data_IF_947121997846
#
_entry.id   IF_947121997846
#
_cell.length_a   1.000
_cell.length_b   1.000
_cell.length_c   1.000
_cell.angle_alpha   90.00
_cell.angle_beta   90.00
_cell.angle_gamma   90.00
#
_symmetry.space_group_name_H-M   'P 1'
#
loop_
_entity.id
_entity.type
_entity.pdbx_description
1 polymer ?
#
# COMPACT_ATOMS: atom_id res chain seq x y z
N UNK A 1 -50.27 47.32 3.28
CA UNK A 1 -50.64 45.95 4.28
C UNK A 1 -49.74 45.10 3.64
N UNK A 2 -49.02 44.67 4.40
CA UNK A 2 -48.12 43.09 4.01
C UNK A 2 -49.28 42.20 4.11
N UNK A 3 -49.15 41.25 3.08
CA UNK A 3 -49.89 39.79 2.72
C UNK A 3 -49.23 38.65 3.69
N UNK A 4 -50.27 38.49 4.47
CA UNK A 4 -49.22 37.01 5.03
C UNK A 4 -49.70 36.27 4.59
N UNK A 5 -48.76 35.36 3.67
CA UNK A 5 -48.71 33.97 3.47
C UNK A 5 -49.10 33.12 4.16
N UNK A 6 -50.42 32.41 3.87
CA UNK A 6 -50.83 31.61 4.55
C UNK A 6 -49.93 30.06 4.76
N UNK A 7 -49.80 29.98 6.20
CA UNK A 7 -48.71 28.61 6.09
C UNK A 7 -49.52 27.85 5.84
N UNK A 8 -49.58 26.82 4.69
CA UNK A 8 -50.33 25.38 4.65
C UNK A 8 -49.39 23.87 5.55
N UNK A 9 -50.29 24.24 6.92
CA UNK A 9 -49.52 23.28 7.63
C UNK A 9 -50.35 21.58 7.51
N UNK A 10 -51.43 21.43 6.76
CA UNK A 10 -51.51 20.55 6.30
C UNK A 10 -50.45 19.95 5.12
N UNK A 11 -50.41 20.73 4.45
CA UNK A 11 -49.20 20.33 3.31
C UNK A 11 -48.03 19.79 4.02
N UNK A 12 -47.37 20.39 5.53
CA UNK A 12 -46.33 20.32 5.91
C UNK A 12 -46.60 19.28 6.88
N UNK A 13 -47.82 18.98 7.44
CA UNK A 13 -47.89 17.70 7.80
C UNK A 13 -47.97 16.60 7.30
N UNK A 14 -48.29 16.36 5.87
CA UNK A 14 -48.42 15.15 5.12
C UNK A 14 -47.09 15.25 4.62
N UNK A 15 -46.62 16.14 4.44
CA UNK A 15 -44.85 16.02 4.19
C UNK A 15 -43.84 15.05 5.28
N UNK A 16 -44.27 15.65 6.47
CA UNK A 16 -43.71 15.29 8.15
C UNK A 16 -44.37 13.71 7.99
N UNK A 17 -45.50 13.18 7.89
CA UNK A 17 -45.73 11.90 8.08
C UNK A 17 -45.43 11.10 7.12
N UNK A 18 -44.88 11.17 6.11
CA UNK A 18 -44.26 10.91 4.74
C UNK A 18 -42.94 10.85 5.28
N UNK A 19 -42.44 11.34 5.28
CA UNK A 19 -40.95 11.66 5.64
C UNK A 19 -40.54 10.67 7.38
N UNK A 20 -41.13 10.51 7.97
CA UNK A 20 -41.51 9.34 9.05
C UNK A 20 -41.55 8.15 8.71
N UNK A 21 -42.47 7.92 7.96
CA UNK A 21 -42.79 6.44 7.69
C UNK A 21 -41.77 6.50 6.73
N UNK A 22 -40.95 6.85 5.24
CA UNK A 22 -40.34 6.76 4.80
C UNK A 22 -38.92 6.23 5.46
N UNK A 23 -38.52 7.09 6.25
CA UNK A 23 -37.83 6.83 7.64
C UNK A 23 -37.84 5.52 8.14
N UNK A 24 -38.92 5.34 8.90
CA UNK A 24 -38.94 4.09 9.63
C UNK A 24 -38.92 2.86 9.12
N UNK A 25 -39.42 2.57 7.36
CA UNK A 25 -39.55 1.72 6.89
C UNK A 25 -38.10 1.12 6.06
N UNK A 26 -37.19 2.43 6.02
CA UNK A 26 -36.05 2.69 5.87
C UNK A 26 -35.01 1.89 6.90
N UNK A 27 -35.23 2.44 8.12
CA UNK A 27 -34.19 1.85 9.71
C UNK A 27 -34.54 0.58 10.00
N UNK A 28 -35.91 0.37 9.88
CA UNK A 28 -36.51 -0.55 10.80
C UNK A 28 -36.54 -1.78 10.10
N UNK A 29 -37.07 -2.03 8.58
CA UNK A 29 -36.96 -2.77 7.38
C UNK A 29 -36.18 -3.07 6.85
N UNK A 30 -35.66 -1.89 5.67
CA UNK A 30 -34.45 -2.16 4.40
C UNK A 30 -33.37 -2.08 5.00
N UNK A 31 -32.86 -1.53 6.57
CA UNK A 31 -31.43 -1.33 6.90
C UNK A 31 -31.21 -2.46 7.48
N UNK A 32 -32.09 -3.15 7.88
CA UNK A 32 -31.48 -4.91 8.50
C UNK A 32 -31.96 -5.77 8.02
N UNK A 33 -32.65 -5.41 6.84
CA UNK A 33 -32.71 -6.60 5.91
C UNK A 33 -31.48 -6.74 5.06
N UNK A 34 -30.68 -5.72 5.00
CA UNK A 34 -29.31 -5.69 4.27
C UNK A 34 -28.03 -6.69 4.98
N UNK A 35 -28.24 -7.84 4.45
CA UNK A 35 -27.05 -8.98 4.84
C UNK A 35 -25.80 -8.28 4.74
N UNK A 36 -25.20 -7.88 6.27
CA UNK A 36 -24.16 -7.26 6.25
C UNK A 36 -23.21 -8.52 7.39
N UNK A 37 -22.35 -8.82 6.63
CA UNK A 37 -21.41 -9.68 7.53
C UNK A 37 -20.68 -9.09 9.16
N UNK A 38 -21.18 -9.94 9.94
CA UNK A 38 -20.19 -9.88 11.17
C UNK A 38 -18.90 -9.33 10.94
N UNK A 39 -18.31 -8.27 11.25
CA UNK A 39 -17.09 -7.41 10.64
C UNK A 39 -16.23 -8.25 11.79
N UNK A 40 -16.49 -8.67 13.29
CA UNK A 40 -16.32 -9.67 14.53
C UNK A 40 -15.13 -10.94 13.88
N UNK A 41 -16.72 -11.64 13.58
CA UNK A 41 -16.38 -12.88 13.17
C UNK A 41 -15.46 -13.07 12.02
N UNK A 42 -15.78 -12.11 10.54
CA UNK A 42 -14.81 -11.83 9.18
C UNK A 42 -13.55 -11.88 9.81
N UNK A 43 -12.95 -10.84 10.77
CA UNK A 43 -11.60 -10.50 11.28
C UNK A 43 -10.91 -11.43 12.04
N UNK A 44 -11.70 -12.59 12.63
CA UNK A 44 -11.35 -13.40 13.61
C UNK A 44 -10.75 -14.76 12.36
N UNK A 45 -12.08 -14.79 11.75
CA UNK A 45 -11.33 -16.24 10.62
C UNK A 45 -10.41 -15.80 9.80
N UNK A 46 -10.10 -14.59 9.50
CA UNK A 46 -9.62 -14.20 8.47
C UNK A 46 -8.09 -14.46 9.11
N UNK A 47 -7.77 -13.02 10.18
CA UNK A 47 -6.76 -13.36 11.51
C UNK A 47 -6.27 -15.02 11.58
N UNK A 48 -7.20 -15.65 11.83
CA UNK A 48 -6.54 -17.30 12.02
C UNK A 48 -5.96 -18.20 10.97
N UNK A 49 -6.59 -17.49 9.63
CA UNK A 49 -5.60 -17.85 8.44
C UNK A 49 -4.15 -16.98 8.39
N UNK A 50 -3.96 -16.16 9.02
CA UNK A 50 -3.00 -14.88 8.55
C UNK A 50 -1.36 -15.21 9.63
N UNK A 51 -0.57 -15.29 8.81
CA UNK A 51 0.75 -15.15 9.64
C UNK A 51 0.82 -13.49 9.91
N UNK A 52 2.14 -13.15 10.96
CA UNK A 52 1.97 -11.70 11.09
C UNK A 52 2.99 -11.36 10.08
N UNK A 53 3.84 -11.64 9.38
CA UNK A 53 4.35 -11.12 8.55
C UNK A 53 3.69 -11.42 6.72
N UNK A 54 2.55 -12.10 6.81
CA UNK A 54 1.95 -12.34 5.17
C UNK A 54 1.67 -11.01 4.69
N UNK A 55 1.88 -10.47 3.42
CA UNK A 55 1.59 -9.63 2.43
C UNK A 55 0.04 -10.10 2.22
N UNK A 56 -0.70 -8.93 2.93
CA UNK A 56 -2.71 -9.13 2.22
C UNK A 56 -2.85 -8.61 0.73
N UNK A 57 -3.29 -9.07 0.05
CA UNK A 57 -4.02 -8.84 -1.04
C UNK A 57 -5.19 -8.89 -1.22
N UNK A 58 -5.85 -7.18 -1.84
CA UNK A 58 -7.10 -7.68 -1.68
C UNK A 58 -7.32 -7.37 -3.34
N UNK A 59 -8.24 -8.26 -4.15
CA UNK A 59 -8.54 -7.51 -5.40
C UNK A 59 -10.00 -6.93 -5.74
N UNK A 60 -11.12 -7.22 -4.58
CA UNK A 60 -12.10 -6.43 -4.81
C UNK A 60 -12.11 -5.26 -3.43
N UNK A 61 -12.30 -3.75 -3.74
CA UNK A 61 -12.69 -2.78 -2.60
C UNK A 61 -13.76 -2.89 -1.61
N UNK A 62 -14.79 -3.74 -1.97
CA UNK A 62 -15.84 -4.19 -1.26
C UNK A 62 -15.39 -4.78 0.42
N UNK A 63 -14.01 -5.48 0.28
CA UNK A 63 -14.06 -6.61 0.89
C UNK A 63 -12.94 -5.16 2.01
N UNK A 64 -12.64 -3.99 2.03
CA UNK A 64 -11.76 -3.70 2.08
C UNK A 64 -12.10 -2.82 3.82
N UNK A 65 -12.66 -2.91 4.26
CA UNK A 65 -13.30 -2.60 5.34
C UNK A 65 -13.16 -3.75 6.16
N UNK A 66 -13.09 -4.90 6.05
CA UNK A 66 -13.21 -5.94 6.51
C UNK A 66 -11.81 -6.52 6.39
N UNK A 67 -11.04 -6.17 6.08
CA UNK A 67 -9.41 -6.59 5.87
C UNK A 67 -8.99 -5.16 6.13
N UNK A 68 -9.02 -4.32 6.85
CA UNK A 68 -7.89 -3.29 6.73
C UNK A 68 -7.07 -3.20 8.02
N UNK A 69 -8.02 -3.84 9.12
CA UNK A 69 -7.12 -4.24 10.14
C UNK A 69 -5.84 -4.88 10.19
N UNK A 70 -6.23 -6.26 9.49
CA UNK A 70 -5.07 -7.43 9.28
C UNK A 70 -3.99 -6.13 8.67
N UNK A 71 -4.47 -6.35 7.64
CA UNK A 71 -3.81 -5.45 6.55
C UNK A 71 -2.43 -4.05 7.37
N UNK A 72 -3.33 -3.94 7.96
CA UNK A 72 -2.69 -2.39 9.01
C UNK A 72 -1.76 -3.28 10.16
N UNK A 73 -1.63 -4.37 10.96
CA UNK A 73 -1.27 -4.45 11.09
C UNK A 73 -0.09 -5.76 11.13
N UNK A 74 -0.48 -6.17 9.85
CA UNK A 74 0.80 -7.06 8.66
C UNK A 74 1.39 -5.94 8.37
N UNK A 75 1.22 -5.51 7.46
CA UNK A 75 2.04 -4.26 6.90
C UNK A 75 2.92 -3.86 8.06
N UNK A 76 2.39 -3.44 9.28
CA UNK A 76 3.73 -2.88 10.44
C UNK A 76 4.75 -3.80 11.10
N UNK A 77 3.95 -5.13 10.93
CA UNK A 77 5.07 -6.34 11.59
C UNK A 77 6.01 -6.53 10.27
N UNK A 78 5.89 -6.92 8.80
CA UNK A 78 6.73 -6.78 7.38
C UNK A 78 7.88 -5.60 7.73
N UNK A 79 7.70 -4.14 8.11
CA UNK A 79 8.44 -3.37 8.22
C UNK A 79 9.09 -3.29 9.54
N UNK A 80 8.63 -3.92 10.66
CA UNK A 80 9.07 -3.75 11.93
C UNK A 80 10.19 -5.09 12.10
N UNK A 81 9.91 -6.20 11.48
CA UNK A 81 10.68 -7.49 11.82
C UNK A 81 11.57 -7.13 10.15
N UNK A 82 11.50 -6.57 9.21
CA UNK A 82 12.23 -6.77 8.13
C UNK A 82 11.83 -7.77 7.29
N UNK A 83 11.25 -8.39 7.56
CA UNK A 83 10.34 -9.88 6.75
C UNK A 83 8.81 -10.12 6.43
N UNK A 84 9.66 -11.09 5.04
CA UNK A 84 7.59 -11.55 4.24
C UNK A 84 7.52 -12.85 4.54
N UNK A 85 6.76 -13.30 5.22
CA UNK A 85 6.43 -14.65 5.85
C UNK A 85 5.37 -15.18 4.07
N UNK A 86 4.80 -14.49 3.71
CA UNK A 86 3.79 -15.23 2.87
C UNK A 86 3.24 -13.96 2.09
N UNK A 87 2.25 -14.43 1.12
CA UNK A 87 1.65 -13.53 0.32
C UNK A 87 0.35 -14.27 -0.07
N UNK A 88 -1.04 -13.56 0.12
CA UNK A 88 -1.96 -13.96 0.93
C UNK A 88 -3.27 -13.05 -0.01
N UNK A 89 -4.20 -13.51 -1.50
CA UNK A 89 -5.48 -12.56 -1.91
C UNK A 89 -6.60 -13.02 -1.73
N UNK A 90 -6.88 -11.92 -1.23
CA UNK A 90 -8.65 -12.26 -0.94
C UNK A 90 -9.49 -11.47 -2.34
N UNK A 91 -10.06 -12.53 -2.82
CA UNK A 91 -10.73 -12.30 -4.13
C UNK A 91 -12.60 -12.66 -3.49
N UNK A 92 -13.43 -12.58 -4.64
CA UNK A 92 -14.77 -12.77 -4.61
C UNK A 92 -14.62 -14.34 -5.42
N UNK A 93 -15.73 -15.12 -4.76
CA UNK A 93 -15.72 -16.71 -5.45
C UNK A 93 -15.72 -16.57 -6.89
N UNK A 94 -16.46 -15.69 -7.46
CA UNK A 94 -16.56 -15.46 -9.44
C UNK A 94 -15.55 -14.51 -9.95
N UNK A 95 -14.50 -14.51 -8.80
CA UNK A 95 -12.96 -14.02 -9.30
C UNK A 95 -11.71 -14.78 -9.41
N UNK A 96 -11.81 -15.13 -10.80
CA UNK A 96 -10.35 -15.87 -11.05
C UNK A 96 -9.17 -15.26 -10.53
N UNK A 97 -8.58 -15.64 -9.05
CA UNK A 97 -7.32 -15.47 -9.15
C UNK A 97 -6.01 -15.08 -9.81
N UNK A 98 -6.21 -16.12 -10.88
CA UNK A 98 -5.39 -15.39 -12.04
C UNK A 98 -5.10 -14.12 -12.75
N UNK A 99 -6.51 -13.70 -12.54
CA UNK A 99 -6.59 -12.89 -12.93
C UNK A 99 -6.57 -10.85 -12.35
N UNK A 100 -6.11 -11.12 -10.87
CA UNK A 100 -5.40 -10.48 -10.14
C UNK A 100 -4.24 -9.29 -10.56
N UNK A 101 -4.67 -8.16 -11.18
CA UNK A 101 -3.32 -7.51 -11.61
C UNK A 101 -3.41 -6.23 -10.56
N UNK A 102 -2.49 -5.57 -10.58
CA UNK A 102 -2.30 -4.10 -9.89
C UNK A 102 -1.42 -3.61 -11.58
N UNK A 103 -2.09 -1.87 -11.25
CA UNK A 103 -1.63 -1.28 -12.49
C UNK A 103 0.00 -0.31 -11.83
N UNK A 104 0.77 -0.17 -13.03
CA UNK A 104 1.80 0.74 -12.17
C UNK A 104 1.66 2.38 -13.07
N UNK A 105 2.31 3.15 -11.94
CA UNK A 105 2.04 4.27 -12.44
C UNK A 105 2.26 4.77 -13.76
N UNK A 106 2.80 3.98 -14.89
CA UNK A 106 2.56 3.93 -16.30
C UNK A 106 1.17 3.16 -17.05
N UNK A 107 0.31 2.80 -16.37
CA UNK A 107 -0.53 1.91 -16.61
C UNK A 107 -0.21 0.95 -16.93
N UNK A 108 1.15 0.18 -17.10
CA UNK A 108 1.19 -1.37 -17.41
C UNK A 108 0.81 -2.21 -15.90
N UNK A 109 0.14 -3.41 -16.54
CA UNK A 109 -0.65 -4.10 -15.68
C UNK A 109 0.39 -5.34 -15.32
N UNK A 110 0.54 -5.40 -13.74
CA UNK A 110 1.09 -6.15 -13.17
C UNK A 110 0.64 -7.39 -12.57
N UNK A 111 0.70 -8.67 -13.39
CA UNK A 111 -0.19 -9.81 -12.71
C UNK A 111 0.61 -10.82 -11.55
N UNK A 112 0.39 -10.87 -11.09
CA UNK A 112 0.86 -12.16 -9.78
C UNK A 112 1.47 -13.77 -10.95
N UNK A 113 0.38 -14.36 -11.55
CA UNK A 113 1.07 -15.16 -12.63
C UNK A 113 1.40 -16.08 -11.66
N UNK A 114 0.88 -16.71 -10.73
CA UNK A 114 0.99 -17.59 -9.65
C UNK A 114 -0.36 -18.78 -10.07
N UNK A 115 -1.07 -18.80 -11.19
CA UNK A 115 -2.68 -19.17 -10.76
C UNK A 115 -2.06 -20.98 -10.30
N UNK A 116 -0.66 -21.68 -10.87
CA UNK A 116 -0.80 -22.87 -10.34
C UNK A 116 -0.06 -23.47 -8.95
N UNK A 117 0.34 -22.12 -8.12
CA UNK A 117 0.38 -22.44 -6.92
C UNK A 117 0.22 -21.88 -5.50
N UNK A 118 -1.12 -21.40 -5.94
CA UNK A 118 -2.33 -20.73 -4.79
C UNK A 118 -3.15 -21.56 -4.53
N UNK A 119 -3.20 -22.32 -3.12
CA UNK A 119 -4.01 -22.75 -2.77
C UNK A 119 -5.33 -22.31 -1.83
N UNK A 120 -6.33 -22.45 -2.89
CA UNK A 120 -7.35 -21.83 -2.27
C UNK A 120 -7.93 -22.49 -0.78
N UNK A 121 -8.46 -21.22 -0.19
CA UNK A 121 -9.61 -22.02 1.23
C UNK A 121 -10.65 -20.82 1.46
N UNK A 122 -11.43 -21.55 1.58
CA UNK A 122 -12.66 -20.59 1.70
C UNK A 122 -12.64 -19.87 2.99
N UNK A 123 -12.73 -18.56 3.35
CA UNK A 123 -12.64 -18.04 4.27
C UNK A 123 -14.45 -17.52 4.83
N UNK A 124 -15.07 -17.41 3.65
CA UNK A 124 -16.09 -17.10 3.85
C UNK A 124 -17.34 -17.17 2.52
N UNK A 125 -18.61 -17.78 2.62
CA UNK A 125 -19.46 -18.50 1.87
C UNK A 125 -19.14 -17.43 0.32
N UNK A 126 -19.06 -16.47 0.30
CA UNK A 126 -18.76 -15.30 -0.76
C UNK A 126 -17.12 -15.05 -1.40
N UNK A 127 -16.22 -15.79 -0.56
CA UNK A 127 -14.61 -15.16 -0.58
C UNK A 127 -13.99 -16.15 -0.62
N UNK A 128 -13.30 -16.15 -1.51
CA UNK A 128 -11.99 -17.32 -1.59
C UNK A 128 -10.16 -16.26 -0.60
N UNK A 129 -9.66 -17.14 -0.14
CA UNK A 129 -8.51 -16.72 0.09
C UNK A 129 -7.34 -17.30 -0.26
N UNK A 130 -6.56 -16.96 -1.38
CA UNK A 130 -5.43 -17.76 -2.09
C UNK A 130 -4.37 -17.46 -1.19
N UNK A 131 -3.33 -18.20 -1.34
CA UNK A 131 -2.62 -18.57 -0.30
C UNK A 131 -1.29 -19.11 -1.46
N UNK A 132 0.10 -18.05 -1.04
CA UNK A 132 1.30 -18.15 -1.96
C UNK A 132 2.24 -18.76 -0.57
N UNK A 133 2.18 -20.17 -0.30
CA UNK A 133 3.05 -20.76 0.92
C UNK A 133 4.45 -20.76 0.06
N UNK A 134 4.98 -20.93 1.28
CA UNK A 134 6.48 -21.30 1.29
C UNK A 134 7.31 -20.62 0.13
N UNK A 135 6.97 -18.77 0.30
CA UNK A 135 7.62 -17.54 -0.16
C UNK A 135 9.38 -18.30 0.33
N UNK A 136 10.14 -18.23 -0.17
CA UNK A 136 11.65 -18.00 -0.27
C UNK A 136 11.70 -16.76 -0.40
N UNK A 137 11.70 -15.67 0.62
CA UNK A 137 12.07 -14.59 0.48
C UNK A 137 13.21 -13.68 0.91
N UNK A 138 14.10 -12.93 0.14
CA UNK A 138 15.35 -12.50 0.32
C UNK A 138 15.13 -11.37 1.01
N UNK A 139 15.46 -10.51 1.79
CA UNK A 139 15.32 -8.74 2.18
C UNK A 139 16.44 -8.30 1.69
N UNK A 140 16.51 -7.30 1.04
CA UNK A 140 17.78 -6.46 0.45
C UNK A 140 18.11 -5.28 1.14
N UNK A 141 17.46 -4.33 1.22
CA UNK A 141 17.72 -3.31 2.28
C UNK A 141 17.49 -3.30 3.49
N UNK A 142 18.78 -2.88 4.01
CA UNK A 142 19.82 -2.42 5.64
C UNK A 142 18.32 -1.93 6.65
N UNK A 143 18.59 -2.87 7.74
CA UNK A 143 17.97 -1.24 8.58
C UNK A 143 18.23 -0.05 8.25
N UNK A 144 17.18 1.20 8.53
CA UNK A 144 17.49 2.28 8.63
C UNK A 144 18.16 3.04 7.15
N UNK A 145 17.43 1.76 5.85
CA UNK A 145 18.22 2.30 4.91
C UNK A 145 18.05 3.85 4.08
N UNK A 146 17.26 4.58 4.91
CA UNK A 146 17.15 5.82 4.64
C UNK A 146 17.86 6.76 5.40
N UNK A 147 18.83 6.28 5.91
CA UNK A 147 20.03 6.81 6.79
C UNK A 147 21.26 6.17 6.34
N UNK A 148 21.62 5.14 5.66
CA UNK A 148 22.65 4.44 5.42
C UNK A 148 23.35 4.64 4.10
N UNK A 149 22.08 4.86 3.26
CA UNK A 149 22.40 5.61 2.08
C UNK A 149 22.90 6.82 1.82
N UNK A 150 23.86 6.70 0.83
CA UNK A 150 24.74 7.57 0.23
C UNK A 150 23.56 8.55 -0.75
N UNK A 151 22.19 9.40 -0.43
CA UNK A 151 21.95 9.83 -1.14
C UNK A 151 22.08 10.72 -2.07
N UNK A 152 21.97 11.05 -3.08
CA UNK A 152 22.11 12.25 -3.99
C UNK A 152 21.07 13.09 -4.92
N UNK A 153 20.66 14.61 -5.22
CA UNK A 153 20.09 14.88 -5.78
C UNK A 153 20.15 14.62 -7.44
N UNK A 154 19.16 13.84 -7.85
CA UNK A 154 19.47 13.02 -9.40
C UNK A 154 19.07 14.42 -10.17
N UNK A 155 17.99 14.92 -9.43
CA UNK A 155 17.37 16.02 -10.43
C UNK A 155 16.53 17.04 -9.71
N UNK A 156 16.32 18.36 -10.20
CA UNK A 156 15.42 19.18 -9.72
C UNK A 156 16.59 19.87 -8.39
N UNK A 157 16.09 20.54 -8.02
CA UNK A 157 16.38 21.42 -6.57
C UNK A 157 15.76 21.22 -5.28
N UNK A 158 16.24 21.44 -4.56
CA UNK A 158 16.17 21.38 -2.89
C UNK A 158 17.30 21.19 -1.95
N UNK A 159 17.41 20.37 -0.72
CA UNK A 159 17.65 19.59 0.51
C UNK A 159 17.03 18.38 0.94
N UNK A 160 18.11 17.84 1.92
CA UNK A 160 17.43 16.39 2.54
C UNK A 160 18.20 16.43 3.85
N UNK A 161 17.54 15.50 5.19
CA UNK A 161 18.48 15.53 6.19
C UNK A 161 17.55 14.40 6.53
N UNK A 162 18.92 14.00 7.49
CA UNK A 162 17.89 13.08 8.56
C UNK A 162 17.88 13.56 9.76
N UNK A 163 16.98 13.04 9.92
CA UNK A 163 15.78 13.33 11.41
C UNK A 163 16.00 11.72 12.44
N UNK A 164 16.00 12.75 13.77
CA UNK A 164 15.89 11.30 15.19
C UNK A 164 14.63 11.52 15.59
N UNK A 165 13.92 12.49 15.41
CA UNK A 165 12.94 12.76 16.55
C UNK A 165 11.59 11.97 15.73
N UNK A 166 11.58 12.63 15.04
CA UNK A 166 10.55 11.58 14.26
C UNK A 166 10.37 10.32 12.98
N UNK A 167 10.15 9.50 13.86
CA UNK A 167 10.89 8.31 13.48
C UNK A 167 9.64 7.01 13.27
N UNK A 168 9.20 6.30 12.29
CA UNK A 168 8.42 4.90 12.47
C UNK A 168 9.17 4.04 13.09
N UNK A 169 10.05 3.47 12.53
CA UNK A 169 10.86 2.45 12.95
C UNK A 169 12.50 2.51 12.42
N UNK A 170 13.34 1.64 13.54
CA UNK A 170 14.53 2.35 13.71
C UNK A 170 15.11 3.58 14.63
N UNK A 171 16.50 4.30 13.98
CA UNK A 171 17.00 5.33 14.13
C UNK A 171 16.65 7.11 13.35
N UNK A 172 16.10 6.74 12.50
CA UNK A 172 16.43 7.86 11.19
C UNK A 172 15.67 8.00 10.29
N UNK A 173 14.80 9.12 10.11
CA UNK A 173 13.50 8.60 8.69
C UNK A 173 14.79 10.18 8.07
N UNK A 174 14.10 10.26 6.52
CA UNK A 174 14.73 11.27 5.60
C UNK A 174 13.53 11.90 5.35
N UNK A 175 13.68 13.05 5.90
CA UNK A 175 13.28 14.53 5.30
C UNK A 175 13.50 14.86 3.68
N UNK A 176 13.19 15.04 2.52
CA UNK A 176 12.97 15.71 1.50
C UNK A 176 12.75 16.70 1.25
N UNK A 177 13.21 17.94 0.79
CA UNK A 177 12.71 19.47 0.34
C UNK A 177 12.74 19.75 -0.94
N UNK A 178 12.03 20.21 -1.89
CA UNK A 178 11.91 20.69 -3.11
C UNK A 178 12.00 22.16 -3.09
N UNK A 179 12.91 22.53 -3.60
CA UNK A 179 12.85 24.10 -3.92
C UNK A 179 11.56 24.49 -4.51
N UNK A 180 10.73 25.82 -4.65
CA UNK A 180 10.15 26.19 -5.13
C UNK A 180 10.22 25.62 -6.82
N UNK A 181 8.96 25.78 -7.27
CA UNK A 181 9.21 25.57 -8.60
C UNK A 181 9.89 24.79 -9.73
N UNK A 182 10.46 23.78 -8.74
CA UNK A 182 10.49 22.34 -9.42
C UNK A 182 10.50 21.55 -8.60
N UNK A 183 10.34 19.87 -9.38
CA UNK A 183 10.50 18.72 -8.39
C UNK A 183 11.41 18.23 -8.32
N UNK A 184 12.13 17.97 -7.12
CA UNK A 184 13.47 17.08 -6.49
C UNK A 184 13.39 15.32 -6.68
N UNK A 185 14.35 14.83 -7.07
CA UNK A 185 14.19 13.51 -7.10
C UNK A 185 15.72 12.91 -6.56
N UNK A 186 15.91 12.11 -5.52
CA UNK A 186 16.53 11.62 -5.00
C UNK A 186 16.83 10.43 -5.45
N UNK A 187 18.57 10.65 -5.77
CA UNK A 187 18.70 8.81 -5.98
C UNK A 187 19.83 7.80 -4.87
N UNK A 188 19.25 6.54 -4.69
CA UNK A 188 19.66 6.31 -3.34
C UNK A 188 20.80 5.22 -3.79
N UNK A 189 22.10 4.26 -4.05
CA UNK A 189 22.36 3.28 -5.13
C UNK A 189 22.52 2.65 -3.42
N UNK A 190 21.93 1.16 -3.58
CA UNK A 190 22.09 0.56 -2.99
C UNK A 190 22.64 -1.46 -3.20
N UNK A 191 22.97 -1.93 -4.16
CA UNK A 191 24.60 -2.72 -4.48
C UNK A 191 23.80 -3.23 -5.88
N UNK A 192 24.04 -4.62 -6.27
CA UNK A 192 24.26 -5.46 -7.09
C UNK A 192 23.56 -6.24 -7.06
N UNK A 193 22.57 -7.27 -7.91
CA UNK A 193 22.42 -8.32 -7.81
C UNK A 193 22.02 -8.84 -9.24
N UNK A 194 22.67 -10.48 -8.75
CA UNK A 194 22.65 -11.57 -9.58
C UNK A 194 21.30 -13.00 -9.41
N UNK A 195 19.81 -12.67 -10.67
CA UNK A 195 18.94 -13.44 -10.60
C UNK A 195 18.96 -14.11 -11.54
N UNK A 196 18.72 -15.67 -11.37
CA UNK A 196 18.97 -17.06 -12.24
C UNK A 196 17.51 -16.84 -13.14
N UNK A 197 16.37 -16.14 -12.62
CA UNK A 197 15.06 -16.35 -12.47
C UNK A 197 14.20 -15.44 -11.83
N UNK A 198 13.29 -14.93 -12.89
CA UNK A 198 12.48 -14.15 -12.11
C UNK A 198 12.04 -13.62 -10.71
N UNK A 199 11.72 -12.88 -10.34
CA UNK A 199 11.25 -12.97 -8.80
C UNK A 199 10.47 -11.48 -8.77
N UNK A 200 9.42 -11.74 -7.65
CA UNK A 200 8.16 -10.22 -7.82
C UNK A 200 8.88 -9.98 -6.65
N UNK A 201 9.14 -8.76 -7.01
CA UNK A 201 10.55 -7.28 -5.81
C UNK A 201 9.01 -7.02 -5.31
N UNK A 202 8.68 -7.31 -3.66
CA UNK A 202 7.69 -6.69 -3.04
C UNK A 202 8.28 -5.21 -2.28
N UNK A 203 7.82 -3.80 -2.32
CA UNK A 203 8.32 -2.74 -1.64
C UNK A 203 7.45 -2.52 -0.68
N UNK A 204 8.28 -2.26 0.44
CA UNK A 204 6.92 -1.57 1.61
C UNK A 204 7.71 -0.28 2.01
N UNK A 205 6.93 0.55 2.30
CA UNK A 205 7.56 1.67 3.13
C UNK A 205 6.71 2.73 3.51
N UNK A 206 6.76 3.44 4.52
CA UNK A 206 6.41 4.82 5.30
C UNK A 206 6.60 6.36 4.69
N UNK A 207 5.48 6.81 4.66
CA UNK A 207 5.56 8.04 4.36
C UNK A 207 5.24 9.34 5.61
N UNK A 208 5.61 10.23 5.52
CA UNK A 208 4.69 11.32 6.45
C UNK A 208 4.50 12.37 5.56
N UNK A 209 3.41 12.91 5.26
CA UNK A 209 3.22 14.49 4.48
C UNK A 209 2.92 15.59 5.56
N UNK A 210 3.29 16.25 5.07
CA UNK A 210 3.02 17.99 6.00
C UNK A 210 1.88 18.54 5.90
N UNK A 211 1.03 19.07 4.67
CA UNK A 211 -0.24 18.70 4.55
C UNK A 211 -1.02 17.79 3.65
N UNK A 212 -2.48 17.70 4.00
CA UNK A 212 -3.03 16.65 2.91
C UNK A 212 -2.93 16.76 1.96
N UNK A 213 -3.02 17.75 1.21
CA UNK A 213 -3.22 17.98 -0.12
C UNK A 213 -1.63 17.43 -0.78
N UNK A 214 -0.47 17.55 -0.09
CA UNK A 214 0.58 16.95 -0.73
C UNK A 214 0.42 16.13 -1.08
N UNK A 215 1.86 16.16 -2.37
CA UNK A 215 1.01 14.15 -3.14
C UNK A 215 2.28 13.73 -2.47
N UNK A 216 1.97 12.38 -2.52
CA UNK A 216 2.95 10.70 -2.29
C UNK A 216 3.77 10.07 -3.69
N UNK A 217 4.38 10.43 -3.87
CA UNK A 217 5.20 9.24 -4.91
C UNK A 217 5.86 8.13 -4.42
N UNK A 218 5.12 6.78 -4.99
CA UNK A 218 5.91 5.46 -4.96
C UNK A 218 7.27 5.41 -5.12
N UNK A 219 8.00 4.84 -4.40
CA UNK A 219 9.63 4.73 -4.31
C UNK A 219 10.00 4.55 -5.71
N UNK A 220 10.61 4.44 -6.90
CA UNK A 220 10.99 4.06 -8.09
C UNK A 220 12.11 3.48 -7.58
N UNK A 221 12.27 1.89 -8.00
CA UNK A 221 13.26 1.22 -8.28
C UNK A 221 13.69 1.32 -9.55
N UNK A 222 14.81 1.70 -10.30
CA UNK A 222 15.84 1.94 -10.90
C UNK A 222 16.91 0.40 -10.94
N UNK A 223 17.09 0.21 -12.03
CA UNK A 223 18.08 -0.77 -12.39
C UNK A 223 18.93 -0.55 -13.18
N UNK A 224 20.09 -0.59 -13.45
CA UNK A 224 20.89 -0.51 -14.60
C UNK A 224 21.58 -2.00 -14.87
N UNK A 225 21.92 -2.48 -16.29
CA UNK A 225 22.70 -3.52 -16.40
C UNK A 225 23.16 -3.18 -17.65
N UNK A 226 24.27 -4.08 -18.00
CA UNK A 226 25.82 -4.12 -19.43
C UNK A 226 24.47 -4.68 -20.33
N UNK A 227 24.21 -4.23 -21.96
CA UNK A 227 24.37 -5.09 -22.79
C UNK A 227 24.94 -4.50 -24.07
N UNK A 228 25.50 -5.96 -24.05
CA UNK A 228 26.93 -5.52 -25.55
C UNK A 228 27.80 -4.35 -25.47
N UNK A 229 28.29 -4.43 -24.13
CA UNK A 229 28.87 -3.29 -23.60
C UNK A 229 28.60 -2.26 -22.86
N UNK A 230 27.24 -1.95 -23.16
CA UNK A 230 26.70 -0.24 -22.96
C UNK A 230 26.08 -0.97 -22.21
N UNK A 231 26.14 0.30 -20.86
CA UNK A 231 25.24 0.53 -19.48
C UNK A 231 23.91 0.95 -19.86
N UNK A 232 23.21 -0.02 -19.61
CA UNK A 232 21.44 0.32 -20.02
C UNK A 232 20.93 1.00 -18.26
N UNK A 233 19.88 1.62 -18.66
CA UNK A 233 18.91 2.22 -17.07
C UNK A 233 17.71 1.99 -17.58
N UNK A 234 16.85 1.07 -16.72
CA UNK A 234 15.34 1.26 -16.62
C UNK A 234 15.24 1.09 -15.42
N UNK A 235 13.97 1.32 -15.51
CA UNK A 235 12.97 1.41 -13.93
C UNK A 235 11.90 0.25 -14.17
N UNK A 236 11.87 -0.46 -12.60
CA UNK A 236 10.85 -1.88 -12.54
C UNK A 236 9.09 -1.14 -12.39
N UNK A 237 8.76 -1.22 -13.36
CA UNK A 237 7.28 -1.26 -13.01
C UNK A 237 6.83 -1.83 -11.69
N UNK A 238 6.61 -0.99 -10.64
CA UNK A 238 5.84 -1.15 -9.45
C UNK A 238 4.84 -0.95 -9.72
N UNK A 239 3.32 -1.54 -9.31
CA UNK A 239 1.68 -1.37 -8.84
C UNK A 239 1.54 -1.03 -7.42
N UNK A 240 0.56 -0.41 -6.77
CA UNK A 240 0.48 -0.19 -5.75
C UNK A 240 -0.80 -1.10 -5.02
N UNK A 241 -0.33 -2.03 -4.62
CA UNK A 241 -1.04 -2.82 -3.73
C UNK A 241 -2.30 -2.35 -3.11
N UNK A 242 -3.68 -2.43 -3.27
CA UNK A 242 -4.56 -1.89 -2.14
C UNK A 242 -5.10 -0.90 -2.23
N UNK A 243 -4.55 -0.27 -2.91
CA UNK A 243 -4.53 1.25 -3.43
C UNK A 243 -5.74 2.36 -2.92
N UNK A 244 -6.75 1.91 -2.39
CA UNK A 244 -8.21 2.67 -2.07
C UNK A 244 -7.96 2.24 -0.26
N UNK A 245 -7.15 1.74 0.66
CA UNK A 245 -6.94 1.31 1.52
C UNK A 245 -5.62 2.17 1.69
N UNK A 246 -6.23 3.67 3.01
CA UNK A 246 -5.29 4.28 3.19
C UNK A 246 -4.72 4.02 4.75
N UNK A 247 -3.36 3.99 4.99
CA UNK A 247 -3.36 2.99 6.61
C UNK A 247 -2.38 4.25 7.17
N UNK A 248 -3.21 4.91 8.46
CA UNK A 248 -1.94 5.92 9.48
C UNK A 248 -1.83 5.07 10.29
N UNK A 249 -0.43 4.91 10.20
CA UNK A 249 0.31 4.65 12.21
C UNK A 249 0.34 5.50 12.65
N UNK A 250 -0.17 5.86 14.01
CA UNK A 250 0.23 6.68 15.50
C UNK A 250 1.49 6.32 15.50
N UNK A 251 2.36 7.44 15.18
CA UNK A 251 4.06 7.24 15.82
C UNK A 251 3.94 7.26 17.63
N UNK A 252 4.80 6.25 18.00
CA UNK A 252 4.85 5.75 19.14
C UNK A 252 5.82 6.90 20.24
N UNK A 253 5.34 8.10 20.11
CA UNK A 253 6.10 9.02 20.86
C UNK A 253 5.82 9.15 22.26
N UNK A 254 6.51 10.08 22.96
CA UNK A 254 6.02 10.78 24.49
C UNK A 254 5.45 12.28 24.32
N UNK A 255 6.00 12.62 23.02
CA UNK A 255 5.52 13.91 22.73
C UNK A 255 3.98 14.61 22.35
N UNK A 256 3.53 15.67 22.96
CA UNK A 256 2.15 15.86 22.87
C UNK A 256 1.57 16.11 21.14
N UNK A 257 2.56 16.44 19.82
CA UNK A 257 2.62 15.94 18.97
C UNK A 257 2.41 15.11 18.21
N UNK A 258 0.82 14.45 17.88
CA UNK A 258 0.59 13.20 16.94
C UNK A 258 1.46 12.83 15.66
N UNK A 259 2.17 12.61 15.41
CA UNK A 259 2.72 12.15 14.21
C UNK A 259 1.84 11.05 13.54
N UNK A 260 1.65 10.87 12.23
CA UNK A 260 0.93 9.67 11.48
C UNK A 260 1.85 9.60 10.68
N UNK A 261 2.27 8.06 10.84
CA UNK A 261 2.96 7.60 9.19
C UNK A 261 1.64 7.24 8.02
N UNK A 262 2.11 7.10 7.23
CA UNK A 262 1.27 6.29 6.03
C UNK A 262 2.08 5.00 5.52
N UNK A 263 1.53 4.15 5.45
CA UNK A 263 2.11 2.58 5.03
C UNK A 263 1.38 2.33 3.77
N UNK A 264 2.71 1.98 2.93
CA UNK A 264 2.04 1.54 1.80
C UNK A 264 2.94 0.59 1.67
N UNK A 265 2.26 -0.89 0.34
CA UNK A 265 2.56 -1.57 -0.36
C UNK A 265 2.87 -1.51 -1.73
N UNK A 266 3.77 -2.17 -3.08
CA UNK A 266 4.05 -2.58 -4.07
C UNK A 266 4.44 -3.57 -4.44
N UNK A 267 4.22 -3.81 -5.99
CA UNK A 267 4.53 -5.26 -6.11
C UNK A 267 4.80 -5.01 -7.77
N UNK A 268 5.99 -5.74 -8.66
CA UNK A 268 6.30 -5.79 -9.41
C UNK A 268 7.40 -6.75 -9.94
N UNK A 269 7.61 -7.01 -10.94
CA UNK A 269 8.42 -8.20 -11.24
C UNK A 269 10.24 -7.99 -12.07
N UNK A 270 10.98 -8.45 -11.59
CA UNK A 270 12.37 -8.28 -11.96
C UNK A 270 12.67 -9.58 -12.89
N UNK A 271 13.24 -9.32 -13.81
CA UNK A 271 13.49 -10.26 -15.22
C UNK A 271 14.79 -10.65 -14.43
N UNK A 272 15.38 -12.25 -15.14
CA UNK A 272 16.51 -12.87 -14.87
C UNK A 272 17.73 -11.49 -15.38
N UNK A 273 18.71 -11.70 -14.64
CA UNK A 273 19.83 -10.80 -14.77
C UNK A 273 21.07 -10.23 -13.90
N UNK A 274 21.67 -9.58 -14.23
CA UNK A 274 22.67 -9.08 -13.48
C UNK A 274 22.61 -7.48 -13.75
N UNK A 275 22.30 -6.87 -11.98
CA UNK A 275 21.45 -5.53 -12.38
C UNK A 275 22.31 -4.74 -10.56
N UNK A 276 22.81 -3.37 -11.14
CA UNK A 276 22.88 -2.66 -9.76
C UNK A 276 21.70 -1.88 -9.69
N UNK A 277 21.06 -1.81 -8.77
CA UNK A 277 19.87 -0.99 -8.24
C UNK A 277 19.74 0.62 -7.71
N UNK A 278 19.04 0.82 -7.64
CA UNK A 278 19.02 2.39 -7.04
C UNK A 278 17.29 2.80 -6.37
N UNK A 279 17.03 3.12 -5.56
CA UNK A 279 15.79 3.36 -4.88
C UNK A 279 15.90 5.27 -5.71
N UNK A 280 14.34 5.81 -6.27
CA UNK A 280 14.74 6.88 -6.41
C UNK A 280 13.56 7.41 -5.90
N UNK A 281 13.37 8.74 -4.92
CA UNK A 281 12.41 9.50 -3.97
C UNK A 281 12.24 10.60 -4.91
N UNK A 282 11.19 10.76 -4.96
CA UNK A 282 10.11 12.19 -5.71
C UNK A 282 10.03 12.80 -4.51
N UNK A 283 10.00 14.60 -4.83
CA UNK A 283 9.60 15.16 -3.84
C UNK A 283 8.87 16.37 -4.69
N UNK A 284 7.55 16.58 -4.05
CA UNK A 284 6.83 18.00 -5.16
C UNK A 284 7.31 19.60 -4.82
N UNK A 285 7.50 20.24 -6.02
CA UNK A 285 8.14 21.29 -5.93
C UNK A 285 7.40 22.26 -4.35
N UNK A 286 8.32 22.73 -3.79
CA UNK A 286 8.23 23.66 -2.81
C UNK A 286 7.41 22.57 -1.33
N UNK A 287 7.66 21.82 -1.69
CA UNK A 287 7.39 20.48 -0.63
C UNK A 287 7.93 19.47 0.05
N UNK A 288 7.79 19.21 1.38
CA UNK A 288 8.56 18.25 1.78
C UNK A 288 8.01 16.87 2.01
N UNK A 289 8.66 15.94 2.32
CA UNK A 289 7.72 14.47 2.90
C UNK A 289 8.81 13.75 3.33
N UNK A 290 8.62 12.91 4.57
CA UNK A 290 9.27 11.97 4.71
C UNK A 290 9.38 10.55 4.49
N UNK A 291 10.32 10.16 4.47
CA UNK A 291 10.63 8.75 4.34
C UNK A 291 11.05 7.72 5.31
N UNK A 292 10.44 6.44 5.68
CA UNK A 292 11.53 6.14 6.57
C UNK A 292 10.32 4.21 6.22
N UNK A 293 11.23 3.44 6.86
CA UNK A 293 11.24 2.24 6.95
C UNK A 293 10.76 1.34 5.99
N UNK A 294 12.25 1.97 4.65
CA UNK A 294 11.52 1.51 3.40
C UNK A 294 12.14 -0.33 3.45
N UNK A 295 11.67 -1.23 3.03
CA UNK A 295 11.85 -2.50 2.96
C UNK A 295 11.76 -3.02 1.31
N UNK A 296 12.50 -4.01 0.92
CA UNK A 296 12.99 -4.53 -0.40
C UNK A 296 12.62 -5.59 -0.32
N UNK A 297 11.44 -6.54 -0.78
CA UNK A 297 11.47 -7.96 -0.79
C UNK A 297 12.06 -8.67 -2.18
N UNK A 298 12.61 -9.75 -2.13
CA UNK A 298 12.68 -10.74 -3.53
C UNK A 298 12.06 -12.23 -3.28
N UNK A 299 10.72 -11.97 -3.84
CA UNK A 299 9.78 -13.73 -4.05
C UNK A 299 10.67 -14.58 -5.08
N UNK A 300 11.22 -15.55 -4.58
CA UNK A 300 11.31 -16.20 -6.30
C UNK A 300 9.94 -17.24 -6.67
N UNK A 301 10.07 -16.67 -7.77
CA UNK A 301 9.17 -17.46 -8.88
C UNK A 301 9.61 -19.15 -9.00
N UNK A 302 9.04 -20.08 -8.38
CA UNK A 302 9.24 -21.04 -8.39
C UNK A 302 8.82 -21.63 -9.71
N UNK A 303 9.92 -22.84 -10.77
CA UNK A 303 9.71 -23.24 -11.75
C UNK A 303 8.12 -23.65 -11.83
N UNK A 304 7.42 -23.81 -12.62
CA UNK A 304 6.44 -24.40 -13.39
C UNK A 304 7.29 -25.69 -13.62
N UNK A 305 7.05 -26.99 -12.34
CA UNK A 305 7.46 -28.06 -13.09
C UNK A 305 6.62 -28.82 -13.85
#
# INVERSE_FOLDING_TARGET
>A
IKQKTPINWMGYSLIGAYAVLALTEIFLNYYPSIKTFNVKDYTQKLSSQMQKNDLLLVADSRFYLYARSIYKKNLQNIITDNQLGGIKLIVDNDFNAADYEVKSVRGVPIVLGWKDRLKEKIVFDDRNLFHLENINSTSLLPEDFEATTDWHIQSGDGDFVLQEEHVFTGKYSLIARASPGKNMVLRGLFGNIKLSQPHLAVLVWSTKKFASADRYFMPGLGVSYINQGKKLYSQIPFGKTNAGMNLHIKENTFSEEKYYWQIHSAIGWIHPGEFSLNIFLNCEAGKSIMYDSMRLFLVRKKPTS
#
